data_IF_717374064628
#
_entry.id   IF_717374064628
#
_cell.length_a   1.000
_cell.length_b   1.000
_cell.length_c   1.000
_cell.angle_alpha   90.00
_cell.angle_beta   90.00
_cell.angle_gamma   90.00
#
_symmetry.space_group_name_H-M   'P 1'
#
loop_
_entity.id
_entity.type
_entity.pdbx_description
1 polymer ?
#
# COMPACT_ATOMS: atom_id res chain seq x y z
N UNK A 1 -15.95 18.10 13.68
CA UNK A 1 -15.40 16.93 12.89
C UNK A 1 -14.42 16.21 13.74
N UNK A 2 -14.08 15.00 13.57
CA UNK A 2 -13.20 14.24 13.63
C UNK A 2 -12.47 13.41 12.66
N UNK A 3 -11.02 13.44 12.81
CA UNK A 3 -10.62 12.61 11.84
C UNK A 3 -10.68 11.14 12.34
N UNK A 4 -10.86 10.36 11.06
CA UNK A 4 -10.86 8.63 11.60
C UNK A 4 -10.32 8.28 10.18
N UNK A 5 -9.22 7.11 11.11
CA UNK A 5 -8.58 6.43 10.05
C UNK A 5 -9.30 5.12 10.45
N UNK A 6 -9.72 4.54 9.40
CA UNK A 6 -10.35 3.11 9.43
C UNK A 6 -9.27 2.40 8.62
N UNK A 7 -8.83 0.79 9.00
CA UNK A 7 -8.22 -0.03 7.92
C UNK A 7 -8.25 -1.24 8.13
N UNK A 8 -7.63 -2.02 7.55
CA UNK A 8 -7.38 -3.29 7.54
C UNK A 8 -5.93 -3.74 7.14
N UNK A 9 -4.97 -4.20 7.90
CA UNK A 9 -3.69 -4.68 7.19
C UNK A 9 -2.82 -6.42 7.64
N UNK A 10 -1.63 -6.39 6.94
CA UNK A 10 -1.25 -7.53 7.36
C UNK A 10 -0.61 -8.06 8.59
N UNK A 11 -1.18 -7.00 9.95
CA UNK A 11 -1.09 -7.74 11.39
C UNK A 11 -2.55 -7.93 11.84
N UNK A 12 -3.55 -7.65 11.36
CA UNK A 12 -4.79 -7.86 11.52
C UNK A 12 -5.67 -8.77 10.75
N UNK A 13 -5.35 -9.33 8.99
CA UNK A 13 -5.58 -9.56 8.46
C UNK A 13 -5.03 -10.67 7.54
N UNK A 14 -5.67 -11.89 7.41
CA UNK A 14 -4.66 -13.04 6.27
C UNK A 14 -4.86 -11.93 5.22
N UNK A 15 -4.18 -12.62 4.48
CA UNK A 15 -4.28 -12.32 2.43
C UNK A 15 -5.54 -12.72 1.89
N UNK A 16 -6.26 -13.76 2.14
CA UNK A 16 -7.24 -14.27 1.77
C UNK A 16 -8.76 -12.88 2.20
N UNK A 17 -8.25 -12.11 3.37
CA UNK A 17 -9.55 -11.52 3.89
C UNK A 17 -9.38 -10.27 2.96
N UNK A 18 -7.58 -9.62 3.24
CA UNK A 18 -7.31 -8.52 2.52
C UNK A 18 -7.37 -8.63 1.22
N UNK A 19 -7.17 -9.20 0.31
CA UNK A 19 -7.90 -9.38 -1.20
C UNK A 19 -9.48 -9.55 -1.12
N UNK A 20 -10.44 -9.47 -0.25
CA UNK A 20 -11.75 -8.99 -0.60
C UNK A 20 -12.01 -7.75 -0.02
N UNK A 21 -11.38 -6.86 0.39
CA UNK A 21 -11.38 -5.52 0.55
C UNK A 21 -10.90 -4.63 -0.39
N UNK A 22 -9.71 -5.12 -1.02
CA UNK A 22 -8.75 -4.25 -2.02
C UNK A 22 -9.09 -4.00 -3.10
N UNK A 23 -9.33 -2.35 -3.25
CA UNK A 23 -9.66 -1.90 -3.96
C UNK A 23 -8.69 -1.87 -5.85
N UNK A 24 -9.84 -2.57 -6.44
CA UNK A 24 -9.03 -1.95 -8.08
C UNK A 24 -8.90 -0.67 -8.62
N UNK A 25 -7.71 -0.04 -8.97
CA UNK A 25 -7.82 1.44 -9.70
C UNK A 25 -9.33 1.68 -10.72
N UNK A 26 -10.22 1.07 -10.89
CA UNK A 26 -11.16 1.31 -12.04
C UNK A 26 -12.27 1.51 -10.16
N UNK A 27 -12.12 0.72 -9.55
CA UNK A 27 -13.13 0.67 -8.42
C UNK A 27 -13.17 2.03 -7.22
N UNK A 28 -11.91 2.50 -7.39
CA UNK A 28 -11.24 3.74 -6.61
C UNK A 28 -12.34 4.97 -6.92
N UNK A 29 -12.46 5.23 -8.14
CA UNK A 29 -13.19 6.73 -8.38
C UNK A 29 -14.66 6.11 -8.09
N UNK A 30 -15.32 4.99 -7.95
CA UNK A 30 -16.33 4.91 -7.55
C UNK A 30 -16.99 4.70 -6.01
N UNK A 31 -15.78 4.19 -5.67
CA UNK A 31 -15.44 4.13 -4.27
C UNK A 31 -15.70 5.51 -3.01
N UNK A 32 -14.89 6.59 -4.03
CA UNK A 32 -14.74 7.94 -3.21
C UNK A 32 -15.80 8.37 -3.54
N UNK A 33 -16.51 8.24 -4.79
CA UNK A 33 -17.64 9.03 -4.76
C UNK A 33 -19.10 8.47 -3.92
N UNK A 34 -19.01 7.16 -3.76
CA UNK A 34 -20.18 6.83 -2.61
C UNK A 34 -19.77 6.83 -1.38
N UNK A 35 -18.12 7.03 -0.86
CA UNK A 35 -18.20 7.71 0.60
C UNK A 35 -18.40 8.86 0.69
N UNK A 36 -18.02 10.36 -0.15
CA UNK A 36 -18.67 11.30 -0.02
C UNK A 36 -20.04 11.19 0.07
N UNK A 37 -21.15 10.80 -0.46
CA UNK A 37 -22.39 10.69 -0.50
C UNK A 37 -22.94 10.48 0.49
N UNK A 38 -22.18 9.56 1.65
CA UNK A 38 -22.28 8.97 3.22
C UNK A 38 -23.00 9.88 3.96
N UNK A 39 -23.83 10.20 4.66
CA UNK A 39 -24.16 11.21 5.94
C UNK A 39 -23.07 10.83 6.56
N UNK A 40 -22.82 11.83 6.73
CA UNK A 40 -21.90 12.85 8.39
C UNK A 40 -20.13 12.55 7.71
N UNK A 41 -19.70 11.84 6.60
CA UNK A 41 -18.61 12.03 5.84
C UNK A 41 -18.42 13.69 5.05
N UNK A 42 -17.51 13.81 5.46
CA UNK A 42 -17.02 15.22 4.99
C UNK A 42 -15.91 15.43 3.86
N UNK A 43 -15.11 14.44 4.43
CA UNK A 43 -13.75 14.12 3.52
C UNK A 43 -13.26 12.36 3.54
N UNK A 44 -12.58 11.85 2.19
CA UNK A 44 -12.40 10.81 2.39
C UNK A 44 -11.36 10.65 1.66
N UNK A 45 -10.43 9.81 1.61
CA UNK A 45 -8.82 9.07 1.06
C UNK A 45 -8.87 7.51 1.27
N UNK A 46 -8.71 7.18 0.44
CA UNK A 46 -8.81 5.42 0.29
C UNK A 46 -6.96 4.82 0.38
N UNK A 47 -6.23 4.17 0.81
CA UNK A 47 -5.46 3.69 0.42
C UNK A 47 -5.33 2.29 0.33
N UNK A 48 -5.54 1.97 -0.93
CA UNK A 48 -5.26 0.35 -1.19
C UNK A 48 -4.08 0.03 -1.66
N UNK A 49 -3.51 -1.10 -0.89
CA UNK A 49 -2.04 -1.82 -1.66
C UNK A 49 -2.10 -3.18 -1.09
N UNK A 50 -1.08 -3.67 -1.75
CA UNK A 50 -0.63 -5.45 -1.41
C UNK A 50 -1.33 -5.74 0.40
N UNK A 51 -0.65 -5.09 1.15
CA UNK A 51 -0.28 -5.22 3.09
C UNK A 51 -1.64 -4.33 3.30
N UNK A 52 -2.55 -3.33 2.93
CA UNK A 52 -2.96 -2.49 3.69
C UNK A 52 -4.22 -1.41 3.08
N UNK A 53 -5.89 -2.16 3.62
CA UNK A 53 -6.95 -1.09 2.99
C UNK A 53 -7.15 -0.03 4.08
N UNK A 54 -7.21 1.01 3.84
CA UNK A 54 -7.44 2.39 5.13
C UNK A 54 -8.28 3.41 4.11
N UNK A 55 -9.01 3.67 5.10
CA UNK A 55 -10.14 4.40 4.57
C UNK A 55 -9.62 5.70 5.85
N UNK A 56 -9.72 7.17 5.14
CA UNK A 56 -8.94 8.51 5.60
C UNK A 56 -10.31 9.22 5.82
N UNK A 57 -11.39 9.58 6.47
CA UNK A 57 -12.15 10.04 6.32
C UNK A 57 -11.81 11.29 7.40
N UNK A 58 -12.85 12.25 7.24
CA UNK A 58 -13.24 13.32 8.15
C UNK A 58 -14.50 13.45 8.68
N UNK A 59 -15.26 13.33 9.45
CA UNK A 59 -16.62 12.61 10.20
C UNK A 59 -16.90 13.02 11.44
N UNK A 60 -17.73 13.28 11.67
CA UNK A 60 -18.39 13.07 13.16
C UNK A 60 -18.74 11.77 13.85
N UNK A 61 -19.12 11.86 15.05
CA UNK A 61 -19.13 10.51 15.81
C UNK A 61 -20.02 9.26 15.23
N UNK A 62 -20.78 9.46 14.59
CA UNK A 62 -21.65 8.43 13.79
C UNK A 62 -20.86 7.69 12.71
N UNK A 63 -19.90 8.40 12.26
CA UNK A 63 -19.21 8.04 11.14
C UNK A 63 -18.53 6.94 10.96
N UNK A 64 -17.68 6.23 12.11
CA UNK A 64 -16.97 5.39 12.13
C UNK A 64 -17.71 4.07 11.55
N UNK A 65 -18.98 3.62 12.07
CA UNK A 65 -20.01 2.32 12.21
C UNK A 65 -20.34 2.89 10.31
N UNK A 66 -20.68 3.98 9.95
CA UNK A 66 -21.09 3.92 8.67
C UNK A 66 -19.93 3.70 7.40
N UNK A 67 -18.94 3.99 7.89
CA UNK A 67 -17.70 3.73 7.28
C UNK A 67 -17.41 2.46 7.09
N UNK A 68 -17.39 1.29 8.47
CA UNK A 68 -17.65 0.25 8.33
C UNK A 68 -18.60 -0.98 7.44
N UNK A 69 -20.03 -0.32 7.81
CA UNK A 69 -21.03 -1.00 7.40
C UNK A 69 -21.03 -0.89 5.74
N UNK A 70 -20.43 0.67 5.04
CA UNK A 70 -20.44 0.62 3.57
C UNK A 70 -19.26 -0.30 3.17
N UNK A 71 -18.13 -0.11 4.09
CA UNK A 71 -17.04 -0.96 3.26
C UNK A 71 -17.55 -2.53 3.09
N UNK A 72 -18.27 -2.99 4.23
CA UNK A 72 -19.16 -4.63 3.93
C UNK A 72 -19.56 -4.51 2.62
N UNK A 73 -20.74 -3.36 2.83
CA UNK A 73 -21.44 -3.35 1.92
C UNK A 73 -20.83 -3.61 0.32
N UNK A 74 -19.75 -2.24 0.16
CA UNK A 74 -18.89 -2.36 -1.18
C UNK A 74 -18.23 -3.71 -1.51
N UNK A 75 -17.90 -4.32 -0.92
CA UNK A 75 -16.75 -5.53 -0.58
C UNK A 75 -18.15 -6.53 -0.71
N UNK A 76 -19.25 -6.69 -0.62
CA UNK A 76 -20.13 -7.74 -0.12
C UNK A 76 -19.82 -8.64 1.00
N UNK A 77 -19.15 -8.04 1.67
CA UNK A 77 -18.80 -8.93 3.04
C UNK A 77 -19.59 -8.43 4.48
N UNK A 78 -19.72 -9.17 5.14
CA UNK A 78 -20.57 -9.39 6.41
C UNK A 78 -19.61 -8.30 7.40
N UNK A 79 -20.38 -7.26 7.89
CA UNK A 79 -20.06 -6.58 8.63
C UNK A 79 -18.97 -6.60 10.05
N UNK A 80 -19.95 -7.72 10.63
CA UNK A 80 -19.43 -8.28 12.08
C UNK A 80 -18.01 -9.20 11.39
N UNK A 81 -17.68 -9.59 10.10
CA UNK A 81 -15.99 -10.15 9.96
C UNK A 81 -15.12 -9.40 10.08
N UNK A 82 -15.70 -7.81 9.47
CA UNK A 82 -14.63 -6.92 8.77
C UNK A 82 -14.75 -6.40 10.13
N UNK A 83 -15.34 -6.18 11.34
CA UNK A 83 -15.18 -5.32 12.63
C UNK A 83 -14.07 -6.37 13.28
N UNK A 84 -14.19 -8.00 13.46
CA UNK A 84 -12.54 -8.55 14.06
C UNK A 84 -11.64 -7.92 13.31
N UNK A 85 -11.21 -7.88 12.32
CA UNK A 85 -10.05 -7.55 12.03
C UNK A 85 -9.92 -6.15 11.37
N UNK A 86 -11.15 -5.26 11.36
CA UNK A 86 -10.81 -3.93 11.40
C UNK A 86 -9.91 -2.84 12.56
N UNK A 87 -8.75 -2.07 12.16
CA UNK A 87 -8.82 -1.04 13.20
C UNK A 87 -9.06 0.44 12.94
N UNK A 88 -9.17 1.25 13.98
CA UNK A 88 -9.52 2.25 13.90
C UNK A 88 -8.76 3.40 14.71
N UNK A 89 -8.14 4.43 14.55
CA UNK A 89 -8.09 5.47 15.08
C UNK A 89 -8.68 6.84 15.07
N UNK A 90 -8.84 7.82 15.82
CA UNK A 90 -9.74 8.70 15.81
C UNK A 90 -8.56 10.35 16.09
N UNK A 91 -8.85 11.13 15.31
CA UNK A 91 -8.04 12.35 15.62
C UNK A 91 -6.20 12.51 15.47
N UNK A 92 -5.80 12.73 16.69
CA UNK A 92 -4.27 12.65 17.22
C UNK A 92 -3.75 11.10 16.48
N UNK A 93 -4.54 10.18 17.14
CA UNK A 93 -3.91 8.58 16.96
C UNK A 93 -3.87 8.78 14.95
N UNK A 94 -5.07 9.10 14.51
CA UNK A 94 -5.50 8.70 13.22
C UNK A 94 -4.25 9.42 12.43
N UNK A 95 -4.00 10.99 12.85
CA UNK A 95 -2.81 11.49 12.36
C UNK A 95 -1.12 10.84 12.45
N UNK A 96 -1.14 10.52 13.88
CA UNK A 96 -0.15 9.74 14.11
C UNK A 96 0.00 8.50 13.19
N UNK A 97 -0.88 7.84 12.86
CA UNK A 97 -0.83 6.42 12.47
C UNK A 97 -0.30 6.68 10.95
N UNK A 98 -1.23 7.72 10.33
CA UNK A 98 -0.94 8.04 8.88
C UNK A 98 0.48 8.47 8.91
N UNK A 99 0.88 9.47 9.39
CA UNK A 99 2.78 9.48 9.38
C UNK A 99 3.27 8.01 9.78
N UNK A 100 2.87 7.39 10.75
CA UNK A 100 3.75 5.96 10.83
C UNK A 100 3.75 5.37 9.55
N UNK A 101 2.54 4.92 8.50
CA UNK A 101 2.33 4.35 7.60
C UNK A 101 3.57 5.21 6.57
N UNK A 102 3.35 6.67 6.41
CA UNK A 102 4.31 7.19 5.10
C UNK A 102 6.03 7.09 5.45
N UNK A 103 6.02 6.91 6.71
CA UNK A 103 7.58 6.65 6.89
C UNK A 103 7.65 5.06 6.56
N UNK A 104 7.20 4.09 6.41
CA UNK A 104 7.16 3.10 6.83
C UNK A 104 7.31 2.05 7.96
N UNK A 105 7.06 3.14 9.19
CA UNK A 105 7.05 2.44 10.63
C UNK A 105 6.10 1.32 10.75
N UNK A 106 4.62 1.74 9.99
CA UNK A 106 3.90 0.40 9.64
C UNK A 106 4.11 -0.72 9.09
N UNK A 107 5.03 -0.91 8.47
CA UNK A 107 4.78 -1.06 6.89
C UNK A 107 5.43 -2.97 6.91
N UNK A 108 5.59 -3.73 6.57
CA UNK A 108 5.63 -5.23 6.58
C UNK A 108 7.16 -5.17 6.79
N UNK A 109 7.73 -4.62 5.71
CA UNK A 109 8.87 -3.65 5.68
C UNK A 109 9.42 -2.41 6.03
N UNK A 110 10.06 -2.40 6.94
CA UNK A 110 10.78 -1.15 8.05
C UNK A 110 11.09 -0.12 7.25
N UNK A 111 10.24 0.82 6.92
CA UNK A 111 10.88 1.49 6.16
C UNK A 111 11.17 2.03 4.85
N UNK A 112 10.23 0.62 3.91
CA UNK A 112 9.84 0.60 2.93
C UNK A 112 9.60 1.85 1.94
N UNK A 113 10.44 2.39 0.76
CA UNK A 113 9.94 3.52 -0.03
C UNK A 113 8.97 3.48 -0.50
N UNK A 114 7.90 2.23 -0.96
CA UNK A 114 6.92 2.30 -1.85
C UNK A 114 5.88 2.97 -1.43
N UNK A 115 5.74 2.41 -0.17
CA UNK A 115 4.84 3.38 0.58
C UNK A 115 4.33 4.56 0.40
N UNK A 116 5.71 5.39 0.65
CA UNK A 116 5.13 7.05 0.56
C UNK A 116 4.78 6.88 -0.78
N UNK A 117 5.27 6.52 -1.79
CA UNK A 117 4.61 6.48 -3.11
C UNK A 117 3.05 6.03 -3.67
N UNK A 118 2.66 4.82 -3.12
CA UNK A 118 1.16 4.51 -2.83
C UNK A 118 0.32 5.28 -2.15
N UNK A 119 1.29 6.05 -1.22
CA UNK A 119 -0.13 7.42 -0.05
C UNK A 119 0.09 8.62 -1.13
N UNK A 120 0.76 8.83 -1.54
CA UNK A 120 1.01 10.04 -2.52
C UNK A 120 0.09 10.18 -3.83
N UNK A 121 -0.15 8.67 -4.81
CA UNK A 121 -1.34 8.32 -5.51
C UNK A 121 -2.66 8.06 -4.81
N UNK A 122 -2.66 7.54 -3.40
CA UNK A 122 -4.16 7.79 -3.02
C UNK A 122 -4.50 9.34 -2.47
N UNK A 123 -3.86 10.40 -2.00
CA UNK A 123 -4.03 11.35 -2.30
C UNK A 123 -4.15 12.21 -3.58
N UNK A 124 -3.51 11.84 -4.55
CA UNK A 124 -3.78 12.54 -5.40
C UNK A 124 -5.19 12.15 -6.73
N UNK A 125 -5.49 10.51 -6.01
CA UNK A 125 -6.59 10.32 -6.16
C UNK A 125 -8.22 10.46 -5.55
N UNK A 126 -7.98 10.66 -4.59
CA UNK A 126 -8.81 11.78 -3.76
C UNK A 126 -9.13 13.19 -4.05
N UNK A 127 -7.43 13.63 -4.05
CA UNK A 127 -8.17 15.15 -4.64
C UNK A 127 -8.97 15.13 -6.29
N UNK A 128 -8.25 14.16 -7.03
CA UNK A 128 -9.16 14.37 -8.18
C UNK A 128 -10.77 13.83 -8.10
N UNK A 129 -10.89 13.43 -7.11
CA UNK A 129 -12.46 12.28 -7.22
C UNK A 129 -12.46 13.87 -6.19
N UNK A 130 -12.53 15.17 -5.55
CA UNK A 130 -12.96 15.94 -4.89
C UNK A 130 -13.16 15.14 -3.41
N UNK A 131 -12.21 14.25 -3.00
CA UNK A 131 -12.50 14.15 -1.68
C UNK A 131 -11.86 14.80 -0.59
N UNK A 132 -10.88 15.24 -1.14
CA UNK A 132 -10.63 16.30 0.20
C UNK A 132 -10.73 17.92 0.55
N UNK A 133 -11.09 17.92 1.22
CA UNK A 133 -11.38 19.30 1.82
C UNK A 133 -10.11 20.04 3.12
N UNK A 134 -10.24 20.97 3.48
CA UNK A 134 -9.36 21.11 4.16
C UNK A 134 -8.59 20.56 5.27
N UNK A 135 -9.04 19.61 5.99
CA UNK A 135 -8.68 18.51 6.90
C UNK A 135 -7.44 17.79 6.47
N UNK A 136 -7.61 17.09 5.47
CA UNK A 136 -7.19 15.80 4.92
C UNK A 136 -6.09 16.66 4.13
N UNK A 137 -6.66 17.17 3.40
CA UNK A 137 -5.71 17.98 2.89
C UNK A 137 -4.16 18.69 3.11
N UNK A 138 -4.22 19.59 4.58
CA UNK A 138 -3.30 19.82 5.39
C UNK A 138 -3.00 18.41 6.02
N UNK A 139 -3.25 17.33 6.46
CA UNK A 139 -3.08 16.48 6.77
C UNK A 139 -1.73 15.90 5.59
N UNK A 140 -2.39 15.31 4.82
CA UNK A 140 -1.16 14.56 4.18
C UNK A 140 -0.23 15.62 3.35
N UNK A 141 -0.06 16.59 3.35
CA UNK A 141 0.24 17.54 2.95
C UNK A 141 1.87 17.37 4.10
N UNK A 142 1.20 17.18 5.51
CA UNK A 142 1.82 17.64 6.81
C UNK A 142 2.73 16.21 6.75
N UNK A 143 2.05 15.35 6.29
CA UNK A 143 2.54 13.74 6.51
C UNK A 143 3.79 13.50 5.76
N UNK A 144 3.61 14.54 4.40
CA UNK A 144 4.47 14.57 2.80
C UNK A 144 6.07 15.16 3.82
N UNK A 145 5.71 16.19 4.57
CA UNK A 145 7.00 17.06 4.99
C UNK A 145 7.61 16.52 6.00
N UNK A 146 7.25 15.62 7.12
CA UNK A 146 7.85 14.88 8.25
C UNK A 146 7.99 13.69 7.48
N UNK A 147 7.57 12.75 6.63
CA UNK A 147 7.60 11.49 5.57
C UNK A 147 8.98 12.00 5.39
N UNK A 148 9.21 13.28 4.35
CA UNK A 148 10.79 13.75 3.88
C UNK A 148 11.98 13.79 4.66
N UNK A 149 11.24 14.80 6.27
CA UNK A 149 11.99 14.85 7.05
C UNK A 149 13.18 13.37 7.65
N UNK A 150 12.29 12.61 8.04
CA UNK A 150 12.40 11.20 8.84
C UNK A 150 13.69 10.44 7.68
N UNK A 151 13.37 10.74 6.51
CA UNK A 151 13.93 9.77 5.44
C UNK A 151 15.44 10.83 4.77
N UNK A 152 15.07 11.61 5.57
CA UNK A 152 16.52 12.90 5.32
C UNK A 152 17.25 12.46 6.54
N UNK A 153 16.89 12.63 8.19
CA UNK A 153 17.52 12.78 8.94
C UNK A 153 17.76 10.97 9.48
N UNK A 154 17.26 10.58 9.28
CA UNK A 154 17.38 8.97 10.04
C UNK A 154 17.81 7.92 8.63
N UNK A 155 18.65 6.78 9.79
CA UNK A 155 18.74 5.68 8.36
C UNK A 155 17.75 5.05 7.97
N UNK A 156 16.28 5.21 8.22
CA UNK A 156 15.19 3.82 7.73
C UNK A 156 14.80 3.54 6.34
N UNK A 157 15.43 5.06 5.68
CA UNK A 157 15.03 5.07 4.43
C UNK A 157 16.59 4.44 3.63
N UNK A 158 17.55 4.03 4.64
CA UNK A 158 18.99 3.76 3.79
C UNK A 158 19.16 2.20 3.65
N UNK A 159 19.25 1.48 2.40
CA UNK A 159 18.95 0.32 2.47
C UNK A 159 17.83 -0.77 2.42
N UNK A 160 16.12 -0.35 2.00
CA UNK A 160 15.52 -0.99 2.61
C UNK A 160 15.22 -2.03 2.24
N UNK A 161 15.07 -2.84 2.60
CA UNK A 161 14.91 -4.59 2.72
C UNK A 161 13.23 -4.83 2.07
N UNK A 162 13.57 -4.91 0.81
CA UNK A 162 12.23 -4.22 0.03
C UNK A 162 11.56 -5.72 -0.03
N UNK A 163 10.40 -6.26 -0.05
CA UNK A 163 9.80 -7.39 -0.41
C UNK A 163 10.11 -7.76 -1.29
N UNK A 164 10.68 -7.45 -2.21
CA UNK A 164 11.47 -7.48 -3.54
C UNK A 164 12.97 -8.28 -3.28
N UNK A 165 13.25 -7.78 -2.37
CA UNK A 165 14.68 -8.72 -1.59
C UNK A 165 14.61 -9.50 -1.16
N UNK A 166 13.44 -9.74 -0.11
CA UNK A 166 12.98 -10.70 0.92
C UNK A 166 12.85 -11.66 -0.23
N UNK A 167 12.18 -12.21 -1.39
CA UNK A 167 11.90 -12.74 -2.27
C UNK A 167 13.08 -13.58 -3.04
N UNK A 168 13.66 -12.78 -3.54
CA UNK A 168 15.56 -12.91 -3.78
C UNK A 168 16.17 -13.66 -2.73
N UNK A 169 16.27 -13.06 -1.28
CA UNK A 169 16.58 -14.12 -0.46
C UNK A 169 15.89 -15.38 -0.33
N UNK A 170 14.69 -15.27 -0.47
CA UNK A 170 14.17 -16.67 -0.09
C UNK A 170 15.11 -17.47 -1.16
N UNK A 171 14.68 -17.04 -2.52
CA UNK A 171 14.99 -18.03 -3.80
C UNK A 171 16.94 -18.63 -4.00
N UNK A 172 17.87 -17.82 -2.74
CA UNK A 172 19.44 -18.11 -2.87
C UNK A 172 19.20 -18.69 -1.47
N UNK A 173 18.31 -18.82 -1.01
CA UNK A 173 18.21 -20.48 0.29
C UNK A 173 17.80 -22.02 -0.31
N UNK A 174 17.25 -21.41 -1.63
CA UNK A 174 17.22 -22.69 -2.44
C UNK A 174 17.88 -23.37 -3.44
N UNK A 175 18.24 -22.25 -4.16
CA UNK A 175 19.47 -22.05 -5.46
C UNK A 175 21.29 -21.75 -5.03
N UNK A 176 21.68 -22.44 -5.38
CA UNK A 176 23.27 -22.17 -4.57
C UNK A 176 23.47 -21.24 -5.91
N UNK A 177 22.99 -21.84 -7.17
CA UNK A 177 23.94 -20.79 -7.86
C UNK A 177 22.93 -20.41 -9.37
N UNK A 178 22.95 -19.06 -8.95
CA UNK A 178 21.59 -18.77 -9.54
C UNK A 178 22.11 -18.25 -11.16
N UNK A 179 22.90 -18.17 -11.83
CA UNK A 179 24.21 -18.58 -12.78
C UNK A 179 23.38 -19.55 -13.61
N UNK A 180 22.91 -19.92 -13.27
CA UNK A 180 21.79 -21.65 -13.77
C UNK A 180 20.69 -21.38 -13.70
N UNK A 181 19.81 -20.53 -13.23
CA UNK A 181 18.21 -20.57 -13.17
C UNK A 181 17.63 -19.15 -13.78
N UNK A 182 16.64 -19.64 -14.55
CA UNK A 182 15.90 -19.06 -15.24
C UNK A 182 14.44 -18.48 -14.31
N UNK A 183 14.43 -16.94 -14.57
CA UNK A 183 13.31 -16.63 -13.96
C UNK A 183 12.27 -15.96 -14.36
N UNK A 184 10.88 -15.93 -14.48
CA UNK A 184 9.53 -15.76 -14.92
C UNK A 184 9.28 -14.52 -14.10
N UNK A 185 9.33 -13.12 -14.89
CA UNK A 185 8.71 -12.14 -13.92
C UNK A 185 7.37 -11.89 -14.47
N UNK A 186 5.97 -11.73 -13.44
CA UNK A 186 4.26 -11.32 -13.94
C UNK A 186 4.08 -10.09 -13.47
N UNK A 187 4.08 -9.58 -14.10
CA UNK A 187 4.02 -7.87 -14.13
C UNK A 187 5.30 -7.18 -14.30
N UNK A 188 4.59 -5.40 -14.64
CA UNK A 188 5.80 -4.57 -14.88
C UNK A 188 5.11 -3.67 -14.02
N UNK A 189 5.51 -3.94 -12.92
CA UNK A 189 5.30 -2.74 -11.69
C UNK A 189 6.68 -2.30 -10.65
N UNK A 190 6.76 -1.35 -10.07
CA UNK A 190 7.72 -0.94 -9.21
C UNK A 190 8.56 -2.49 -8.36
N UNK A 191 7.26 -3.40 -7.82
CA UNK A 191 7.53 -4.16 -7.44
C UNK A 191 8.86 -5.08 -8.46
N UNK A 192 7.89 -5.44 -9.22
CA UNK A 192 8.88 -6.55 -10.16
C UNK A 192 10.24 -5.71 -10.56
N UNK A 193 10.06 -4.45 -11.34
CA UNK A 193 12.05 -3.55 -11.47
C UNK A 193 12.62 -4.32 -9.98
N UNK A 194 11.91 -3.84 -9.42
CA UNK A 194 13.19 -4.25 -8.15
C UNK A 194 13.66 -5.89 -8.05
N UNK A 195 12.48 -6.39 -7.73
CA UNK A 195 13.19 -7.74 -8.03
C UNK A 195 13.40 -8.33 -9.28
N UNK A 196 13.23 -7.72 -10.68
CA UNK A 196 14.51 -7.94 -11.81
C UNK A 196 15.67 -7.28 -11.30
N UNK A 197 16.03 -6.44 -10.69
CA UNK A 197 17.08 -5.95 -10.64
C UNK A 197 18.19 -6.71 -9.60
N UNK A 198 17.25 -7.05 -8.33
CA UNK A 198 18.05 -8.07 -7.53
C UNK A 198 18.24 -9.25 -7.83
N UNK A 199 17.48 -9.84 -8.65
CA UNK A 199 17.67 -10.91 -9.15
C UNK A 199 19.15 -11.06 -10.45
N UNK A 200 19.20 -9.87 -11.16
CA UNK A 200 20.02 -9.74 -11.82
C UNK A 200 21.68 -9.15 -11.22
N UNK A 201 21.55 -8.83 -10.41
CA UNK A 201 22.22 -8.39 -8.98
C UNK A 201 23.05 -9.67 -8.66
N UNK A 202 22.07 -10.75 -7.82
CA UNK A 202 22.51 -11.75 -7.65
C UNK A 202 22.88 -12.83 -8.82
N UNK A 203 23.01 -12.51 -9.64
CA UNK A 203 23.66 -13.37 -11.16
C UNK A 203 22.96 -14.20 -11.84
N UNK A 204 21.29 -14.13 -12.08
CA UNK A 204 20.39 -14.87 -12.57
C UNK A 204 20.89 -13.90 -14.30
N UNK A 205 21.14 -14.92 -15.37
CA UNK A 205 21.25 -14.57 -16.94
C UNK A 205 20.01 -14.60 -17.66
N UNK A 206 19.38 -15.36 -17.71
CA UNK A 206 17.98 -15.52 -18.04
C UNK A 206 16.68 -14.87 -17.40
N UNK A 207 16.27 -13.69 -17.65
CA UNK A 207 15.36 -13.48 -17.27
C UNK A 207 14.50 -12.97 -17.78
N UNK A 208 12.83 -13.49 -17.80
CA UNK A 208 11.72 -13.77 -18.44
C UNK A 208 11.17 -12.30 -17.44
N UNK A 209 9.99 -11.20 -18.84
CA UNK A 209 9.12 -10.08 -17.65
C UNK A 209 7.84 -10.88 -18.64
N UNK A 210 6.93 -11.05 -18.44
CA UNK A 210 5.95 -11.26 -19.00
C UNK A 210 4.53 -9.88 -17.80
N UNK A 211 4.11 -9.49 -19.31
CA UNK A 211 3.29 -8.29 -18.65
C UNK A 211 1.82 -8.25 -19.69
N UNK A 212 0.56 -7.88 -19.59
CA UNK A 212 -0.28 -7.81 -20.39
C UNK A 212 0.20 -6.51 -21.96
N UNK A 213 0.72 -5.73 -21.59
CA UNK A 213 1.40 -5.00 -21.99
C UNK A 213 2.84 -4.94 -22.27
N UNK A 214 3.05 -5.67 -23.97
CA UNK A 214 4.66 -6.12 -24.01
C UNK A 214 5.59 -4.75 -23.78
N UNK A 215 5.17 -3.62 -24.12
CA UNK A 215 6.43 -2.51 -23.74
C UNK A 215 6.59 -2.11 -22.53
N UNK A 216 5.25 -2.36 -21.72
CA UNK A 216 5.77 -2.30 -20.02
C UNK A 216 6.94 -3.04 -19.70
N UNK A 217 6.18 -4.61 -20.32
CA UNK A 217 7.13 -5.79 -19.96
C UNK A 217 9.12 -5.62 -20.39
N UNK A 218 9.10 -4.84 -21.74
CA UNK A 218 9.98 -4.19 -22.30
C UNK A 218 10.88 -3.14 -21.52
N UNK A 219 10.44 -2.64 -21.10
CA UNK A 219 10.50 -1.61 -20.55
C UNK A 219 11.24 -2.15 -19.34
N UNK A 220 10.94 -2.78 -18.20
CA UNK A 220 11.95 -3.74 -17.12
C UNK A 220 12.84 -4.29 -17.68
N UNK A 221 12.70 -4.97 -19.25
CA UNK A 221 13.83 -6.48 -19.27
C UNK A 221 15.27 -5.82 -20.17
N UNK A 222 14.72 -4.16 -20.75
CA UNK A 222 15.78 -4.17 -21.59
C UNK A 222 16.88 -3.69 -21.01
N UNK A 223 16.72 -3.22 -19.98
CA UNK A 223 17.53 -2.27 -19.05
C UNK A 223 18.49 -3.90 -18.38
N UNK A 224 18.26 -5.29 -18.57
CA UNK A 224 18.68 -5.87 -17.54
C UNK A 224 19.28 -7.18 -18.72
N UNK A 225 19.01 -6.94 -19.99
CA UNK A 225 19.20 -8.24 -20.88
C UNK A 225 18.12 -9.05 -20.49
N UNK A 226 17.13 -9.01 -19.95
CA UNK A 226 16.16 -10.02 -20.29
C UNK A 226 14.95 -9.70 -21.63
N UNK A 227 14.03 -11.02 -21.81
CA UNK A 227 13.15 -11.10 -22.87
C UNK A 227 11.86 -10.49 -21.80
N UNK A 228 11.22 -9.80 -23.12
CA UNK A 228 9.81 -9.18 -22.84
C UNK A 228 8.48 -10.42 -23.18
N UNK A 229 7.40 -10.82 -22.88
CA UNK A 229 6.48 -11.19 -23.23
C UNK A 229 5.34 -11.11 -22.58
N UNK A 230 4.30 -11.52 -23.56
CA UNK A 230 2.80 -11.18 -23.46
C UNK A 230 2.14 -12.79 -22.00
N UNK A 231 0.95 -11.99 -21.31
CA UNK A 231 0.46 -13.14 -20.58
C UNK A 231 0.02 -14.29 -21.42
N UNK A 232 -0.24 -14.38 -22.58
CA UNK A 232 -0.75 -15.97 -23.54
C UNK A 232 0.16 -16.39 -23.64
N UNK A 233 1.88 -16.11 -23.44
CA UNK A 233 3.20 -16.72 -23.94
C UNK A 233 3.90 -17.09 -22.49
N UNK A 234 2.74 -17.41 -21.26
CA UNK A 234 3.35 -17.54 -19.78
C UNK A 234 3.24 -19.20 -20.13
N UNK A 235 2.80 -19.90 -20.79
CA UNK A 235 2.62 -21.36 -20.27
C UNK A 235 3.96 -22.04 -21.19
N UNK A 236 4.36 -21.31 -22.06
CA UNK A 236 5.86 -21.70 -22.55
C UNK A 236 6.79 -21.07 -21.92
N UNK A 237 6.94 -20.34 -21.47
CA UNK A 237 7.72 -19.82 -20.80
C UNK A 237 8.28 -20.05 -19.13
N UNK A 238 6.99 -20.59 -18.67
CA UNK A 238 6.80 -21.46 -17.53
C UNK A 238 7.47 -23.00 -17.46
N UNK A 239 7.98 -23.80 -19.28
CA UNK A 239 8.12 -25.33 -19.13
C UNK A 239 10.06 -25.04 -18.64
N UNK A 240 10.33 -23.35 -18.50
CA UNK A 240 11.60 -23.14 -18.37
C UNK A 240 11.88 -22.28 -17.19
N UNK A 241 11.13 -21.80 -16.74
CA UNK A 241 11.13 -21.28 -15.58
C UNK A 241 11.41 -21.87 -14.05
N UNK A 242 12.67 -21.41 -13.38
CA UNK A 242 12.98 -22.23 -12.21
C UNK A 242 12.80 -21.16 -10.93
N UNK A 243 12.68 -20.18 -11.62
CA UNK A 243 11.80 -18.91 -10.48
C UNK A 243 11.10 -18.29 -11.45
N UNK A 244 9.60 -18.27 -10.25
CA UNK A 244 8.47 -17.37 -10.67
C UNK A 244 8.30 -16.43 -10.05
N UNK A 245 8.19 -14.80 -10.21
CA UNK A 245 7.63 -14.02 -8.88
C UNK A 245 6.51 -13.30 -9.77
N UNK A 246 5.71 -12.94 -9.00
CA UNK A 246 4.31 -12.42 -9.32
C UNK A 246 4.08 -11.31 -8.76
N UNK A 247 3.67 -10.55 -9.30
CA UNK A 247 3.17 -8.82 -9.17
C UNK A 247 2.19 -8.47 -10.07
N UNK A 248 1.10 -8.22 -9.58
CA UNK A 248 0.37 -7.72 -10.88
C UNK A 248 -1.17 -7.13 -10.30
N UNK A 249 -1.93 -6.40 -10.77
CA UNK A 249 -3.49 -5.62 -10.22
C UNK A 249 -4.49 -6.99 -10.52
N UNK A 250 -3.92 -7.78 -11.03
CA UNK A 250 -4.73 -8.58 -11.81
C UNK A 250 -6.31 -9.09 -10.83
N UNK A 251 -7.37 -8.88 -11.28
CA UNK A 251 -8.83 -8.94 -10.05
C UNK A 251 -9.08 -10.53 -10.29
N UNK A 252 -8.40 -11.44 -10.81
CA UNK A 252 -8.36 -12.77 -11.04
C UNK A 252 -7.03 -13.80 -11.64
N UNK A 253 -6.42 -14.80 -10.60
CA UNK A 253 -5.46 -15.32 -10.97
C UNK A 253 -4.85 -15.34 -12.31
N UNK A 254 -3.44 -15.50 -12.81
CA UNK A 254 -2.88 -15.39 -13.85
C UNK A 254 -2.80 -16.52 -13.93
N UNK A 255 -1.71 -17.48 -13.07
CA UNK A 255 -1.03 -18.87 -12.86
C UNK A 255 -2.43 -20.03 -12.24
N UNK A 256 -2.60 -20.66 -13.01
CA UNK A 256 -4.07 -21.85 -12.55
C UNK A 256 -3.01 -23.22 -11.86
N UNK A 257 -3.61 -23.86 -11.24
CA UNK A 257 -3.12 -25.29 -11.25
C UNK A 257 -2.99 -26.28 -12.25
N UNK A 258 -3.53 -26.25 -13.07
CA UNK A 258 -4.01 -27.08 -14.15
C UNK A 258 -2.56 -26.36 -15.68
N UNK A 259 -2.62 -25.09 -15.64
CA UNK A 259 -1.03 -24.76 -16.24
C UNK A 259 0.30 -24.99 -15.63
N UNK A 260 0.34 -24.81 -14.31
CA UNK A 260 1.50 -25.49 -13.64
C UNK A 260 1.86 -26.94 -13.85
N UNK A 261 0.84 -27.89 -13.61
CA UNK A 261 1.11 -29.07 -14.02
C UNK A 261 1.54 -29.52 -14.97
N UNK A 262 0.50 -28.90 -16.03
CA UNK A 262 1.28 -29.29 -17.47
C UNK A 262 2.66 -28.72 -17.60
N UNK A 263 2.94 -27.48 -16.95
CA UNK A 263 4.66 -27.08 -17.36
C UNK A 263 5.48 -28.32 -16.21
N UNK A 264 4.90 -28.35 -15.05
CA UNK A 264 5.85 -29.18 -13.99
C UNK A 264 6.18 -30.81 -15.25
N UNK A 265 5.20 -31.69 -15.87
CA UNK A 265 5.16 -32.68 -16.92
C UNK A 265 6.53 -32.48 -18.03
N UNK A 266 6.07 -30.70 -18.34
CA UNK A 266 7.39 -30.85 -19.50
C UNK A 266 8.28 -30.40 -18.97
N UNK A 267 9.19 -30.13 -18.17
CA UNK A 267 10.00 -29.87 -17.15
C UNK A 267 10.67 -31.38 -16.40
N UNK A 268 9.95 -32.46 -16.77
CA UNK A 268 10.63 -33.42 -15.85
C UNK A 268 10.37 -33.23 -14.62
N UNK A 269 9.21 -32.80 -14.06
CA UNK A 269 9.62 -32.54 -12.69
C UNK A 269 10.49 -31.95 -11.95
N UNK A 270 11.29 -31.22 -12.51
CA UNK A 270 11.96 -30.04 -11.52
C UNK A 270 11.44 -29.27 -11.25
N UNK A 271 12.01 -28.88 -10.11
CA UNK A 271 11.38 -28.29 -8.74
C UNK A 271 11.26 -26.73 -9.49
N UNK A 272 9.85 -25.23 -8.92
CA UNK A 272 9.71 -24.57 -9.27
C UNK A 272 9.84 -23.94 -8.34
N UNK A 273 10.52 -22.88 -7.84
CA UNK A 273 10.31 -22.07 -6.68
C UNK A 273 9.45 -20.77 -7.45
N UNK A 274 7.81 -20.77 -6.27
CA UNK A 274 6.95 -19.56 -6.80
C UNK A 274 7.00 -18.57 -5.68
N UNK A 275 6.95 -17.28 -5.90
CA UNK A 275 6.49 -16.00 -5.29
C UNK A 275 5.22 -14.91 -5.67
N UNK A 276 4.09 -15.78 -4.70
CA UNK A 276 3.19 -14.42 -5.11
C UNK A 276 3.19 -13.61 -3.88
N UNK A 277 3.39 -12.29 -4.46
CA UNK A 277 3.30 -10.81 -3.99
C UNK A 277 2.11 -10.18 -4.29
N UNK A 278 0.98 -10.25 -5.06
CA UNK A 278 -0.26 -9.29 -5.56
C UNK A 278 -1.33 -10.04 -4.27
N UNK A 279 -1.81 -8.78 -4.41
CA UNK A 279 -2.86 -8.76 -3.64
C UNK A 279 -4.39 -7.69 -4.75
N UNK A 280 -5.48 -8.66 -4.92
CA UNK A 280 -5.69 -10.28 -5.22
C UNK A 280 -4.06 -10.78 -5.47
N UNK A 281 -4.47 -12.36 -5.20
CA UNK A 281 -3.25 -13.67 -5.55
C UNK A 281 -3.70 -13.63 -6.79
N UNK A 282 -2.29 -13.51 -7.62
CA UNK A 282 -1.71 -13.92 -9.16
C UNK A 282 -2.38 -15.58 -9.46
N UNK A 283 -2.04 -16.45 -8.24
CA UNK A 283 -1.56 -18.01 -8.08
C UNK A 283 -2.70 -18.25 -6.99
N UNK A 284 -3.01 -19.36 -8.16
CA UNK A 284 -3.98 -20.06 -7.73
C UNK A 284 -3.53 -21.02 -6.26
N UNK A 285 -4.43 -21.06 -5.14
CA UNK A 285 -3.92 -21.37 -3.71
C UNK A 285 -3.77 -23.13 -3.75
N UNK A 286 -3.95 -23.51 -4.78
CA UNK A 286 -4.10 -25.01 -5.39
C UNK A 286 -2.51 -25.19 -5.81
N UNK A 287 -2.18 -24.65 -6.46
CA UNK A 287 -0.81 -24.38 -6.71
C UNK A 287 -0.13 -25.17 -5.71
N UNK A 288 0.12 -24.80 -4.36
CA UNK A 288 0.68 -25.29 -3.71
C UNK A 288 0.82 -26.83 -3.15
N UNK A 289 -0.22 -27.38 -3.84
CA UNK A 289 -0.61 -28.85 -3.44
C UNK A 289 0.45 -29.73 -4.47
N UNK A 290 1.00 -29.26 -5.50
CA UNK A 290 1.92 -30.02 -6.38
C UNK A 290 2.75 -29.90 -5.97
N UNK A 291 3.64 -31.04 -5.81
CA UNK A 291 4.88 -32.09 -5.15
C UNK A 291 6.17 -31.11 -5.42
N UNK A 292 6.06 -30.47 -6.86
CA UNK A 292 7.41 -30.11 -7.05
C UNK A 292 7.48 -28.33 -6.97
N UNK A 293 6.59 -27.81 -6.46
CA UNK A 293 5.83 -26.47 -6.33
C UNK A 293 6.31 -26.24 -5.20
N UNK A 294 7.52 -25.07 -4.70
CA UNK A 294 7.51 -23.95 -3.52
C UNK A 294 6.83 -22.89 -3.89
N UNK A 295 5.43 -23.00 -3.40
CA UNK A 295 4.76 -21.72 -3.24
C UNK A 295 4.68 -20.59 -2.05
N UNK A 296 5.36 -19.42 -2.24
CA UNK A 296 5.12 -18.40 -1.35
C UNK A 296 4.58 -17.27 -1.78
N UNK A 297 3.72 -16.50 -0.37
CA UNK A 297 3.24 -15.34 -0.49
C UNK A 297 3.75 -14.68 0.28
N UNK A 298 3.24 -13.37 -0.39
CA UNK A 298 3.93 -12.40 0.61
C UNK A 298 3.67 -12.19 2.24
N UNK A 299 3.15 -12.97 2.88
CA UNK A 299 2.82 -13.24 4.38
C UNK A 299 4.28 -13.91 4.62
N UNK A 300 4.67 -15.32 3.85
CA UNK A 300 5.61 -16.23 4.11
C UNK A 300 7.05 -15.32 3.85
N UNK A 301 7.38 -13.80 3.44
CA UNK A 301 8.28 -13.63 3.69
C UNK A 301 8.83 -12.62 4.67
N UNK A 302 7.80 -13.10 5.82
CA UNK A 302 7.61 -11.81 7.07
C UNK A 302 9.08 -13.00 7.71
N UNK A 303 9.45 -13.62 7.58
CA UNK A 303 10.36 -14.58 9.03
C UNK A 303 12.11 -13.81 7.65
N UNK A 304 11.81 -13.93 6.91
CA UNK A 304 13.25 -13.20 6.02
C UNK A 304 13.47 -11.51 6.50
N UNK A 305 12.25 -11.18 6.99
CA UNK A 305 11.88 -9.64 6.74
C UNK A 305 12.34 -9.09 8.35
N UNK A 306 11.91 -10.47 9.44
CA UNK A 306 12.14 -9.71 10.63
C UNK A 306 13.36 -10.25 11.24
N UNK A 307 14.24 -10.67 10.97
CA UNK A 307 15.62 -11.20 11.20
C UNK A 307 16.28 -9.68 10.38
N UNK A 308 16.03 -8.86 9.01
CA UNK A 308 16.88 -7.54 9.06
C UNK A 308 15.99 -6.33 9.80
N UNK A 309 14.90 -6.35 10.29
CA UNK A 309 14.49 -5.25 11.77
C UNK A 309 15.14 -5.11 12.58
N UNK A 310 16.08 -6.25 13.33
CA UNK A 310 16.76 -5.97 14.34
C UNK A 310 17.42 -5.60 14.46
N UNK A 311 18.49 -5.14 13.32
CA UNK A 311 19.17 -4.40 12.77
C UNK A 311 19.11 -2.98 12.40
N UNK A 312 17.83 -2.84 12.64
CA UNK A 312 17.09 -0.93 12.35
C UNK A 312 16.65 -0.69 13.08
N UNK A 313 16.35 -1.20 14.56
CA UNK A 313 15.80 -0.97 15.88
C UNK A 313 16.01 1.04 16.36
N UNK A 314 17.54 0.86 15.90
CA UNK A 314 18.26 2.43 16.63
C UNK A 314 17.52 3.64 15.37
N UNK A 315 16.96 2.91 13.98
CA UNK A 315 16.75 4.07 13.35
C UNK A 315 15.13 3.96 12.97
N UNK A 316 14.72 3.07 13.99
CA UNK A 316 13.26 3.29 13.84
C UNK A 316 12.86 4.27 14.70
N UNK A 317 13.49 3.79 16.37
CA UNK A 317 13.26 4.88 17.06
C UNK A 317 13.22 6.70 16.73
N UNK A 318 14.37 6.57 16.14
CA UNK A 318 14.47 7.71 15.56
C UNK A 318 13.59 8.59 15.05
N UNK A 319 13.15 7.60 14.09
CA UNK A 319 11.83 7.63 12.80
C UNK A 319 10.32 7.82 13.51
N UNK A 320 10.23 7.12 14.84
CA UNK A 320 9.30 7.37 15.78
C UNK A 320 8.93 8.80 16.33
N UNK A 321 10.77 9.57 16.70
CA UNK A 321 10.58 10.56 17.87
C UNK A 321 10.26 11.91 17.05
N UNK A 322 10.83 11.79 15.95
CA UNK A 322 10.12 12.40 14.47
C UNK A 322 9.03 12.31 14.25
N UNK A 323 7.89 11.16 14.20
CA UNK A 323 6.63 11.17 13.88
C UNK A 323 6.09 11.83 14.67
N UNK A 324 6.31 12.04 16.07
CA UNK A 324 5.64 12.07 17.12
C UNK A 324 5.71 13.73 17.33
N UNK A 325 6.68 14.49 17.08
CA UNK A 325 7.12 15.96 16.55
C UNK A 325 6.17 16.08 16.19
N UNK A 326 6.74 15.85 14.69
CA UNK A 326 5.09 16.06 13.11
C UNK A 326 3.72 15.87 13.76
N UNK A 327 3.14 15.05 14.62
CA UNK A 327 2.24 14.89 15.39
C UNK A 327 1.82 16.22 15.83
N UNK A 328 2.44 16.97 16.91
CA UNK A 328 2.52 17.99 18.05
C UNK A 328 2.68 19.31 17.08
N UNK A 329 3.25 19.19 16.06
CA UNK A 329 3.39 20.34 15.00
C UNK A 329 2.29 20.67 14.45
N UNK A 330 1.65 19.35 13.60
CA UNK A 330 0.24 19.25 13.25
C UNK A 330 -0.79 19.66 14.17
N UNK A 331 -1.15 19.48 15.43
CA UNK A 331 -2.04 19.42 16.23
C UNK A 331 -2.00 21.00 16.65
N UNK A 332 -0.56 21.71 16.43
CA UNK A 332 -0.36 23.28 17.31
C UNK A 332 -0.89 23.90 15.57
N UNK A 333 -0.55 23.61 14.54
CA UNK A 333 -1.11 23.88 13.72
C UNK A 333 -2.46 24.63 13.35
N UNK A 334 -3.24 23.12 13.31
CA UNK A 334 -4.87 23.19 13.89
C UNK A 334 -5.27 24.16 15.01
N UNK A 335 -4.93 24.15 15.95
CA UNK A 335 -5.22 24.96 17.46
C UNK A 335 -4.93 26.31 16.93
N UNK A 336 -3.59 27.00 15.99
CA UNK A 336 -3.61 28.28 15.56
C UNK A 336 -4.60 28.37 14.48
N UNK A 337 -5.44 27.92 13.33
CA UNK A 337 -6.39 28.01 12.37
C UNK A 337 -7.79 27.97 13.14
N UNK A 338 -7.98 27.23 14.67
CA UNK A 338 -9.39 27.60 15.31
C UNK A 338 -9.43 28.70 15.67
N UNK A 339 -7.99 29.30 16.80
CA UNK A 339 -7.90 30.97 17.22
C UNK A 339 -7.86 31.35 15.84
N UNK A 340 -7.97 31.47 14.95
CA UNK A 340 -7.83 32.68 13.72
C UNK A 340 -9.07 33.03 13.33
N UNK A 341 -9.98 31.97 13.33
CA UNK A 341 -11.45 31.52 12.35
C UNK A 341 -11.88 32.18 14.13
N UNK A 342 -11.79 31.84 15.35
CA UNK A 342 -12.84 32.54 16.62
C UNK A 342 -12.40 33.92 16.45
N UNK A 343 -11.23 34.62 16.11
CA UNK A 343 -10.26 35.51 16.04
C UNK A 343 -11.56 36.78 14.88
N UNK A 344 -11.81 36.42 13.53
CA UNK A 344 -12.10 36.68 12.49
C UNK A 344 -13.64 36.95 12.52
N UNK A 345 -14.43 36.02 13.25
CA UNK A 345 -15.68 35.95 13.96
C UNK A 345 -15.91 36.92 14.62
N UNK A 346 -15.39 37.41 15.80
CA UNK A 346 -15.26 38.27 17.03
C UNK A 346 -15.15 39.32 16.65
N UNK A 347 -14.04 39.50 15.46
CA UNK A 347 -14.35 40.75 15.07
C UNK A 347 -15.40 41.36 13.85
N UNK A 348 -15.74 40.55 13.42
CA UNK A 348 -16.56 40.55 12.59
C UNK A 348 -17.84 40.69 12.73
N UNK A 349 -18.18 40.08 14.31
CA UNK A 349 -19.46 41.07 15.28
C UNK A 349 -19.21 42.16 15.74
N UNK A 350 -18.28 42.19 16.24
CA UNK A 350 -17.79 43.73 16.87
C UNK A 350 -17.89 44.65 15.70
N UNK A 351 -17.24 44.67 14.64
CA UNK A 351 -17.45 45.21 13.44
C UNK A 351 -19.40 46.02 12.69
N UNK A 352 -20.22 44.98 13.51
CA UNK A 352 -21.88 44.67 13.10
C UNK A 352 -22.43 45.66 14.02
N UNK A 353 -21.80 45.24 15.64
CA UNK A 353 -22.29 46.11 16.86
C UNK A 353 -21.56 47.76 16.17
N UNK A 354 -20.76 47.86 16.07
CA UNK A 354 -20.22 49.25 15.66
C UNK A 354 -20.81 49.48 14.84
N UNK A 355 -20.93 49.37 13.25
CA UNK A 355 -22.14 49.87 12.84
C UNK A 355 -23.53 50.48 13.27
N UNK A 356 -23.98 49.17 14.21
CA UNK A 356 -25.68 49.30 14.49
C UNK A 356 -25.42 50.29 15.37
N UNK A 357 -24.72 50.46 16.05
CA UNK A 357 -24.38 51.66 17.18
C UNK A 357 -24.49 53.33 16.40
N UNK A 358 -23.56 53.30 15.70
CA UNK A 358 -23.41 53.93 14.56
C UNK A 358 -24.38 55.24 13.87
N UNK A 359 -25.40 53.71 13.57
CA UNK A 359 -26.84 54.02 12.71
C UNK A 359 -27.26 54.57 13.89
N UNK A 360 -27.59 54.53 15.09
CA UNK A 360 -28.63 54.73 15.68
C UNK A 360 -28.22 56.28 16.48
N UNK A 361 -26.69 56.15 16.24
CA UNK A 361 -26.13 57.68 17.37
C UNK A 361 -26.37 59.02 15.94
N UNK A 362 -26.45 58.24 14.59
CA UNK A 362 -27.03 59.36 13.31
C UNK A 362 -28.42 59.89 13.14
N UNK A 363 -29.17 58.63 13.56
CA UNK A 363 -30.36 59.27 14.10
C UNK A 363 -31.19 59.91 14.97
#
# INVERSE_FOLDING_TARGET
>A
MTLLALGINHRTATVAVREQVAFTPTQLESALAELRSLPHISEAAVLSTCNRTELYCVTDAAGEQIVLDWLGRFHNLRVEELARCAYHYHDNDAARHLMRVAVGLDSMVLGEPQILGQLKDAYQQARQAKGLGGELERLFQHTFAVAKQVRTETGIGKNPVSVAYAAVSMASRIFDDFSRANALLIGAGETIELVARHLHEAGVRQLTVANRTRERAEQVSSSLGGTAITLPEIPDALEHADIVISSTASPLPILGKGMVERALKKRRHRPVFMVDIAVPRDIEPEVASLDDVYLYTVDDLRQVIEENIRSREGAAREAENLVASGVQDFLNQLRALDAVSTLKQFRQRAELLRDAETEKALR
#
